data_IF_119193018363
#
_entry.id   IF_119193018363
#
_cell.length_a   1.000
_cell.length_b   1.000
_cell.length_c   1.000
_cell.angle_alpha   90.00
_cell.angle_beta   90.00
_cell.angle_gamma   90.00
#
_symmetry.space_group_name_H-M   'P 1'
#
loop_
_entity.id
_entity.type
_entity.pdbx_description
1 polymer ?
#
# COMPACT_ATOMS: atom_id res chain seq x y z
N UNK A 1 3.36 -4.50 -17.46
CA UNK A 1 4.76 -4.63 -16.60
C UNK A 1 4.63 -5.50 -15.11
N UNK A 2 4.66 -6.23 -14.30
CA UNK A 2 4.10 -6.20 -12.91
C UNK A 2 4.14 -5.03 -11.97
N UNK A 3 5.10 -4.46 -11.92
CA UNK A 3 5.69 -3.44 -11.02
C UNK A 3 4.92 -2.18 -11.76
N UNK A 4 5.24 -1.95 -12.81
CA UNK A 4 3.82 -0.51 -13.36
C UNK A 4 2.46 -0.44 -13.14
N UNK A 5 1.79 -2.11 -13.31
CA UNK A 5 0.26 -2.24 -12.23
C UNK A 5 0.39 -2.01 -11.33
N UNK A 6 1.08 -2.56 -10.06
CA UNK A 6 1.34 -2.18 -8.72
C UNK A 6 1.34 -0.90 -8.12
N UNK A 7 2.15 -0.24 -9.15
CA UNK A 7 2.22 1.59 -8.79
C UNK A 7 0.96 2.28 -8.94
N UNK A 8 0.45 1.54 -10.31
CA UNK A 8 -1.18 2.11 -10.55
C UNK A 8 -2.13 2.04 -9.84
N UNK A 9 -2.09 1.11 -8.95
CA UNK A 9 -3.30 0.45 -8.17
C UNK A 9 -2.91 0.85 -6.85
N UNK A 10 -1.42 1.31 -6.22
CA UNK A 10 -0.96 2.19 -5.15
C UNK A 10 -1.28 3.76 -6.07
N UNK A 11 -1.17 4.14 -6.40
CA UNK A 11 -1.76 5.56 -7.12
C UNK A 11 -2.79 5.88 -6.86
N UNK A 12 -3.70 4.86 -7.12
CA UNK A 12 -5.50 5.04 -7.24
C UNK A 12 -5.80 4.61 -5.64
N UNK A 13 -5.12 4.09 -4.72
CA UNK A 13 -5.76 3.92 -2.98
C UNK A 13 -5.26 5.23 -2.46
N UNK A 14 -3.89 5.49 -3.06
CA UNK A 14 -3.44 7.20 -2.44
C UNK A 14 -4.53 7.82 -3.29
N UNK A 15 -5.10 8.41 -4.33
CA UNK A 15 -6.43 9.12 -4.90
C UNK A 15 -7.12 9.01 -4.07
N UNK A 16 -8.08 7.63 -3.11
CA UNK A 16 -8.94 7.88 -2.51
C UNK A 16 -8.88 8.02 -1.34
N UNK A 17 -7.95 7.32 -0.44
CA UNK A 17 -7.59 7.67 0.33
C UNK A 17 -6.75 9.03 0.97
N UNK A 18 -6.47 9.64 0.28
CA UNK A 18 -5.69 11.45 0.33
C UNK A 18 -5.99 12.14 -0.25
N UNK A 19 -6.17 12.08 -1.47
CA UNK A 19 -6.12 13.04 -2.54
C UNK A 19 -7.43 13.92 -2.81
N UNK A 20 -8.47 13.21 -3.00
CA UNK A 20 -9.91 13.57 -2.80
C UNK A 20 -10.45 13.87 -1.37
N UNK A 21 -9.96 13.85 -0.54
CA UNK A 21 -10.25 14.85 0.96
C UNK A 21 -8.86 15.84 1.38
N UNK A 22 -9.58 16.65 0.83
CA UNK A 22 -8.92 18.35 0.78
C UNK A 22 -8.06 18.03 2.49
N UNK A 23 -8.59 17.92 2.96
CA UNK A 23 -7.81 18.12 4.83
C UNK A 23 -6.54 17.49 4.46
N UNK A 24 -6.90 15.59 4.47
CA UNK A 24 -5.49 14.71 4.29
C UNK A 24 -4.86 14.97 3.11
N UNK A 25 -5.25 15.67 2.43
CA UNK A 25 -4.42 15.90 1.16
C UNK A 25 -3.00 16.86 1.79
N UNK A 26 -3.84 18.00 1.98
CA UNK A 26 -2.93 19.48 2.81
C UNK A 26 -2.25 18.81 3.99
N UNK A 27 -2.35 17.66 4.87
CA UNK A 27 -1.53 16.93 5.57
C UNK A 27 -0.54 15.79 5.31
N UNK A 28 -1.14 15.14 4.56
CA UNK A 28 0.10 14.72 3.68
C UNK A 28 1.17 15.52 3.18
N UNK A 29 0.69 16.37 2.14
CA UNK A 29 1.65 17.35 2.03
C UNK A 29 2.77 18.12 2.80
N UNK A 30 1.89 18.32 3.62
CA UNK A 30 2.76 19.34 5.36
C UNK A 30 4.24 18.50 4.79
N UNK A 31 5.01 19.66 5.42
CA UNK A 31 6.45 19.35 6.20
C UNK A 31 6.34 18.50 7.58
N UNK A 32 5.23 18.59 8.23
CA UNK A 32 4.75 17.60 9.45
C UNK A 32 4.85 15.87 9.24
N UNK A 33 3.79 15.65 8.26
CA UNK A 33 3.67 14.47 8.04
C UNK A 33 5.32 13.65 8.17
N UNK A 34 6.02 14.01 7.56
CA UNK A 34 7.60 13.49 8.05
C UNK A 34 8.05 13.14 9.31
N UNK A 35 7.77 14.66 9.82
CA UNK A 35 8.20 14.95 11.07
C UNK A 35 7.97 14.64 12.56
N UNK A 36 6.37 14.15 12.11
CA UNK A 36 5.42 14.36 13.71
C UNK A 36 4.92 12.68 13.34
N UNK A 37 5.09 12.19 14.42
CA UNK A 37 4.67 10.85 14.80
C UNK A 37 2.95 11.28 15.26
N UNK A 38 2.53 12.09 15.92
CA UNK A 38 1.37 12.77 16.05
C UNK A 38 0.54 12.73 15.04
N UNK A 39 1.11 13.80 14.27
CA UNK A 39 0.86 13.52 12.50
C UNK A 39 -0.16 12.66 11.70
N UNK A 40 1.08 11.69 11.77
CA UNK A 40 0.92 10.34 11.37
C UNK A 40 -0.37 9.54 11.58
N UNK A 41 -0.25 9.22 13.17
CA UNK A 41 -1.40 8.31 13.98
C UNK A 41 -2.40 9.42 13.66
N UNK A 42 -2.72 10.68 13.64
CA UNK A 42 -4.12 11.20 13.03
C UNK A 42 -4.44 11.42 11.63
N UNK A 43 -3.39 11.49 10.62
CA UNK A 43 -3.64 10.62 9.10
C UNK A 43 -4.38 9.55 9.04
N UNK A 44 -3.56 8.77 9.67
CA UNK A 44 -4.14 6.91 9.80
C UNK A 44 -5.26 6.99 10.53
N UNK A 45 -5.43 7.37 11.23
CA UNK A 45 -7.02 7.48 12.22
C UNK A 45 -8.13 8.11 11.35
N UNK A 46 -7.77 8.95 10.69
CA UNK A 46 -8.77 9.58 9.31
C UNK A 46 -9.27 8.55 8.47
N UNK A 47 -7.74 8.40 7.88
CA UNK A 47 -8.21 6.87 6.96
C UNK A 47 -9.16 5.74 7.17
N UNK A 48 -9.06 5.46 8.73
CA UNK A 48 -9.60 4.17 9.09
C UNK A 48 -10.84 4.72 9.49
N UNK A 49 -11.11 5.74 9.67
CA UNK A 49 -12.50 6.27 10.12
C UNK A 49 -13.36 6.54 8.49
N UNK A 50 -12.76 7.29 7.25
CA UNK A 50 -13.26 7.14 6.01
C UNK A 50 -13.32 5.84 5.82
N UNK A 51 -12.47 4.91 6.25
CA UNK A 51 -12.70 3.19 5.35
C UNK A 51 -13.75 2.81 6.21
N UNK A 52 -14.17 3.04 7.18
CA UNK A 52 -15.10 2.25 7.91
C UNK A 52 -16.20 3.34 8.07
N UNK A 53 -16.76 4.68 7.11
CA UNK A 53 -18.10 5.20 7.08
C UNK A 53 -18.09 5.42 5.73
N UNK A 54 -17.33 5.56 4.85
CA UNK A 54 -17.38 5.63 2.91
C UNK A 54 -17.72 4.23 2.65
N UNK A 55 -18.57 3.59 2.02
CA UNK A 55 -18.92 1.81 1.71
C UNK A 55 -17.97 2.59 0.20
N UNK A 56 -17.97 3.14 -0.58
CA UNK A 56 -17.84 3.44 -1.71
C UNK A 56 -15.63 3.09 -1.77
N UNK A 57 -15.68 4.44 -0.54
CA UNK A 57 -13.74 4.60 -0.33
C UNK A 57 -13.41 2.91 0.25
N UNK A 58 -14.66 2.40 1.16
CA UNK A 58 -14.06 1.07 1.50
C UNK A 58 -14.06 -0.54 0.24
N UNK A 59 -14.70 -0.62 -0.15
CA UNK A 59 -14.93 -1.38 -1.30
C UNK A 59 -13.79 -1.27 -3.01
N UNK A 60 -13.34 0.00 -2.96
CA UNK A 60 -12.39 0.52 -3.77
C UNK A 60 -11.13 0.21 -3.10
N UNK A 61 -10.76 0.66 -1.93
CA UNK A 61 -9.49 0.07 -1.03
C UNK A 61 -9.29 -1.22 -1.35
N UNK A 62 -10.35 -2.16 -0.85
CA UNK A 62 -10.59 -3.34 -0.34
C UNK A 62 -9.58 -3.80 -1.85
N UNK A 63 -10.32 -3.89 -2.72
CA UNK A 63 -10.07 -4.54 -4.18
C UNK A 63 -9.21 -4.09 -4.43
N UNK A 64 -8.41 -2.36 -4.37
CA UNK A 64 -7.06 -2.49 -5.02
C UNK A 64 -5.82 -2.92 -3.81
N UNK A 65 -6.15 -3.09 -2.80
CA UNK A 65 -5.41 -3.73 -2.18
C UNK A 65 -5.16 -5.52 -2.45
N UNK A 66 -6.27 -5.83 -2.84
CA UNK A 66 -6.27 -7.20 -2.77
C UNK A 66 -5.57 -7.36 -4.78
N UNK A 67 -5.83 -6.66 -5.29
CA UNK A 67 -4.59 -6.25 -6.52
C UNK A 67 -3.54 -5.88 -6.36
N UNK A 68 -3.13 -5.38 -5.56
CA UNK A 68 -1.49 -5.49 -4.92
C UNK A 68 -1.37 -6.62 -3.93
N UNK A 69 -1.83 -6.91 -3.37
CA UNK A 69 -1.53 -8.75 -2.63
C UNK A 69 -1.17 -9.89 -4.01
N UNK A 70 -2.26 -9.89 -4.56
CA UNK A 70 -1.93 -10.60 -5.94
C UNK A 70 -0.40 -10.82 -6.52
N UNK A 71 -0.73 -9.32 -6.53
CA UNK A 71 1.41 -9.04 -7.50
C UNK A 71 2.66 -9.46 -6.37
N UNK A 72 2.20 -9.01 -5.35
CA UNK A 72 2.96 -9.31 -3.94
C UNK A 72 3.00 -10.48 -2.61
N UNK A 73 2.37 -11.73 -4.40
CA UNK A 73 2.01 -13.20 -2.76
C UNK A 73 3.23 -13.65 -1.99
N UNK A 74 4.55 -13.06 -2.76
CA UNK A 74 5.53 -13.87 -1.44
C UNK A 74 5.96 -12.53 -0.07
N UNK A 75 4.85 -11.64 -0.35
CA UNK A 75 5.27 -10.98 1.17
C UNK A 75 4.60 -11.31 2.38
N UNK A 76 5.24 -11.86 3.25
CA UNK A 76 4.10 -12.67 4.52
C UNK A 76 3.28 -12.07 5.15
N UNK A 77 3.81 -10.56 5.66
CA UNK A 77 2.74 -9.88 6.30
C UNK A 77 1.37 -9.36 5.66
N UNK A 78 1.44 -9.55 4.21
CA UNK A 78 0.78 -8.95 2.98
C UNK A 78 -0.07 -10.15 3.21
N UNK A 79 0.31 -11.49 3.33
CA UNK A 79 -0.54 -12.91 3.03
C UNK A 79 -0.87 -13.25 4.73
N UNK A 80 -1.19 -12.75 5.92
CA UNK A 80 -1.10 -13.02 6.82
C UNK A 80 -2.58 -12.00 6.89
N UNK A 81 -2.48 -10.79 5.98
CA UNK A 81 -4.07 -10.15 6.30
C UNK A 81 -4.60 -10.77 5.13
N UNK A 82 -4.27 -10.92 4.12
CA UNK A 82 -5.03 -12.16 2.91
C UNK A 82 -5.84 -13.33 3.71
N UNK A 83 -5.34 -14.10 4.13
CA UNK A 83 -5.94 -15.04 5.34
C UNK A 83 -6.92 -14.54 6.35
N UNK A 84 -6.31 -13.42 7.32
CA UNK A 84 -7.54 -12.44 8.05
C UNK A 84 -8.64 -12.13 7.15
N UNK A 85 -8.39 -11.06 6.48
CA UNK A 85 -9.29 -10.69 5.75
C UNK A 85 -10.33 -11.47 4.85
N UNK A 86 -9.68 -12.93 4.37
CA UNK A 86 -10.91 -13.55 4.12
C UNK A 86 -11.54 -14.12 4.68
N UNK A 87 -11.02 -14.99 6.15
CA UNK A 87 -12.13 -15.50 6.68
C UNK A 87 -12.82 -14.36 7.27
N UNK A 88 -12.53 -12.97 7.65
CA UNK A 88 -13.78 -11.75 7.30
C UNK A 88 -14.79 -11.61 7.00
N UNK A 89 -14.12 -11.56 5.35
CA UNK A 89 -15.79 -11.43 4.34
C UNK A 89 -16.19 -12.95 4.31
N UNK A 90 -15.86 -14.00 5.08
CA UNK A 90 -16.79 -15.10 4.93
C UNK A 90 -17.52 -14.79 5.83
N UNK A 91 -17.11 -14.04 7.58
CA UNK A 91 -18.02 -13.44 8.95
C UNK A 91 -19.09 -12.55 8.06
N UNK A 92 -18.12 -11.46 7.44
CA UNK A 92 -19.04 -10.10 7.42
C UNK A 92 -20.37 -10.28 6.08
N UNK A 93 -19.95 -11.60 5.31
CA UNK A 93 -21.46 -12.43 4.14
C UNK A 93 -22.22 -12.43 5.64
N UNK A 94 -22.12 -13.13 6.60
CA UNK A 94 -23.25 -13.51 7.90
C UNK A 94 -23.59 -12.47 8.43
N UNK A 95 -22.86 -11.46 8.74
CA UNK A 95 -23.03 -9.98 10.07
C UNK A 95 -24.01 -9.25 9.54
N UNK A 96 -24.15 -9.03 8.03
CA UNK A 96 -24.55 -8.01 6.78
C UNK A 96 -25.98 -8.72 6.73
N UNK A 97 -26.16 -10.00 6.84
CA UNK A 97 -27.08 -11.09 6.23
C UNK A 97 -27.90 -10.67 7.68
N UNK A 98 -27.40 -11.20 9.13
CA UNK A 98 -28.05 -11.33 10.26
C UNK A 98 -28.52 -9.44 10.62
N UNK A 99 -27.80 -8.25 9.93
CA UNK A 99 -27.47 -6.97 10.39
C UNK A 99 -28.84 -6.21 9.67
N UNK A 100 -29.29 -6.71 8.54
CA UNK A 100 -30.62 -6.14 7.50
C UNK A 100 -31.50 -6.27 8.59
N UNK A 101 -31.59 -4.67 9.06
CA UNK A 101 -32.45 -4.37 9.56
C UNK A 101 -32.89 -4.03 11.22
N UNK A 102 -31.64 -4.39 11.79
CA UNK A 102 -31.51 -4.17 13.57
C UNK A 102 -30.15 -3.29 13.51
N UNK A 103 -30.03 -1.93 13.79
CA UNK A 103 -29.50 -0.75 14.26
C UNK A 103 -28.43 -1.17 15.44
N UNK A 104 -28.87 -2.00 16.46
CA UNK A 104 -27.71 -2.53 17.36
C UNK A 104 -26.97 -3.58 16.87
N UNK A 105 -27.56 -4.49 15.77
CA UNK A 105 -26.27 -5.46 15.20
C UNK A 105 -25.68 -5.19 14.28
N UNK A 106 -25.95 -3.96 13.60
CA UNK A 106 -24.56 -3.05 12.56
C UNK A 106 -23.84 -1.97 13.93
N UNK A 107 -24.49 -1.81 14.71
CA UNK A 107 -23.42 -1.54 16.00
C UNK A 107 -22.78 -2.75 16.38
N UNK A 108 -23.11 -3.68 16.84
CA UNK A 108 -22.14 -4.19 17.52
C UNK A 108 -20.94 -5.40 16.46
N UNK A 109 -21.66 -5.40 15.21
CA UNK A 109 -20.95 -5.65 13.74
C UNK A 109 -19.51 -4.73 13.23
N UNK A 110 -19.84 -3.57 13.93
CA UNK A 110 -18.49 -2.53 14.55
C UNK A 110 -18.04 -2.46 15.54
N UNK A 111 -18.49 -2.90 16.34
CA UNK A 111 -17.53 -3.35 17.89
C UNK A 111 -16.61 -5.24 17.74
N UNK A 112 -17.25 -5.93 17.04
CA UNK A 112 -16.71 -7.30 16.64
C UNK A 112 -15.75 -7.28 15.79
N UNK A 113 -15.79 -6.36 14.74
CA UNK A 113 -14.42 -6.05 13.84
C UNK A 113 -13.38 -5.61 15.06
N UNK A 114 -12.68 -6.56 14.88
CA UNK A 114 -11.00 -6.73 15.75
C UNK A 114 -10.73 -4.89 15.46
N UNK A 115 -10.60 -4.07 16.49
CA UNK A 115 -10.55 -2.81 16.19
C UNK A 115 -9.10 -2.76 15.69
N UNK A 116 -8.32 -3.81 15.64
CA UNK A 116 -6.91 -3.89 14.60
C UNK A 116 -7.34 -3.70 13.22
N UNK A 117 -7.90 -4.64 12.63
CA UNK A 117 -7.65 -4.91 11.31
C UNK A 117 -8.42 -3.82 10.34
N UNK A 118 -9.17 -2.97 10.02
CA UNK A 118 -8.77 -1.88 9.36
C UNK A 118 -7.84 -0.95 9.90
N UNK A 119 -7.20 -1.41 10.62
CA UNK A 119 -6.03 -0.30 11.21
C UNK A 119 -4.85 -0.96 10.47
N UNK A 120 -5.00 -2.19 10.46
CA UNK A 120 -3.80 -3.02 9.62
C UNK A 120 -4.13 -3.04 8.42
N UNK A 121 -4.95 -2.61 7.88
CA UNK A 121 -5.34 -2.13 6.20
C UNK A 121 -5.04 -1.38 6.03
N UNK A 122 -5.04 -0.47 6.47
CA UNK A 122 -4.79 1.37 6.20
C UNK A 122 -3.52 1.04 6.43
N UNK A 123 -2.92 0.76 7.70
CA UNK A 123 -0.95 0.82 8.20
C UNK A 123 -0.44 -0.33 6.75
N UNK A 124 -0.97 -0.97 6.00
CA UNK A 124 -0.23 -1.55 4.66
C UNK A 124 -0.36 -0.61 3.86
N UNK A 125 -1.64 0.08 3.32
CA UNK A 125 -1.49 0.94 2.10
C UNK A 125 -0.79 1.96 2.54
N UNK A 126 -0.77 2.69 3.81
CA UNK A 126 0.29 3.52 3.81
C UNK A 126 1.23 3.33 3.41
N UNK A 127 2.18 2.40 3.96
CA UNK A 127 3.58 1.49 3.68
C UNK A 127 3.67 1.49 2.62
N UNK A 128 2.86 0.47 1.73
CA UNK A 128 2.87 0.75 0.30
C UNK A 128 3.01 1.87 -0.82
N UNK A 129 2.54 3.23 -0.43
CA UNK A 129 2.15 4.50 -0.92
C UNK A 129 3.32 5.23 -0.45
N UNK A 130 4.05 4.79 0.67
CA UNK A 130 5.30 5.19 0.88
C UNK A 130 6.59 4.32 0.04
N UNK A 131 6.41 3.58 -0.71
CA UNK A 131 7.50 2.67 -0.95
C UNK A 131 7.13 2.80 -2.90
N UNK A 132 6.10 3.90 -3.21
CA UNK A 132 6.35 3.97 -4.67
C UNK A 132 7.51 4.69 -5.04
N UNK A 133 7.36 5.67 -4.64
CA UNK A 133 8.99 6.56 -4.96
C UNK A 133 9.68 5.55 -5.31
N UNK A 134 10.49 4.24 -4.64
CA UNK A 134 11.77 3.84 -4.57
C UNK A 134 10.99 2.42 -6.29
N UNK A 135 9.34 2.30 -6.11
CA UNK A 135 8.90 1.33 -7.16
C UNK A 135 9.56 2.07 -8.75
N UNK A 136 8.86 3.70 -8.54
CA UNK A 136 9.03 4.62 -9.71
C UNK A 136 10.87 4.57 -10.20
N UNK A 137 11.44 4.85 -9.43
CA UNK A 137 13.46 4.72 -9.59
C UNK A 137 13.21 3.29 -9.99
N UNK A 138 13.05 2.35 -9.65
CA UNK A 138 13.34 1.26 -10.39
C UNK A 138 13.02 1.17 -11.41
N UNK A 139 11.86 1.52 -11.74
CA UNK A 139 11.19 1.03 -13.34
C UNK A 139 12.27 2.38 -13.97
N UNK A 140 12.69 3.46 -13.48
CA UNK A 140 12.85 4.26 -14.20
C UNK A 140 14.17 3.93 -14.57
N UNK A 141 15.28 3.54 -13.45
CA UNK A 141 16.15 2.78 -13.53
C UNK A 141 16.18 1.30 -14.28
N UNK A 142 15.84 1.21 -14.81
CA UNK A 142 15.18 -0.49 -15.43
C UNK A 142 15.64 0.40 -17.09
N UNK A 143 14.49 1.17 -17.55
CA UNK A 143 14.64 1.71 -18.66
C UNK A 143 15.81 2.05 -19.05
N UNK A 144 16.71 2.75 -18.15
CA UNK A 144 17.69 3.41 -18.70
C UNK A 144 18.73 2.66 -19.06
N UNK A 145 19.14 1.57 -18.24
CA UNK A 145 20.20 0.50 -17.76
C UNK A 145 19.86 -0.73 -19.16
N UNK A 146 18.91 -0.79 -19.33
CA UNK A 146 17.89 -2.33 -20.23
C UNK A 146 18.81 -2.94 -19.95
N UNK A 147 19.31 -2.93 -18.27
CA UNK A 147 19.83 -4.85 -17.87
C UNK A 147 18.73 -5.57 -17.81
N UNK A 148 18.90 -6.78 -18.37
CA UNK A 148 17.80 -8.09 -18.45
C UNK A 148 18.43 -9.15 -17.72
N UNK A 149 19.59 -9.11 -16.94
CA UNK A 149 20.01 -10.36 -15.88
C UNK A 149 19.63 -9.33 -14.56
N UNK A 150 19.06 -10.48 -13.78
CA UNK A 150 18.98 -9.57 -11.96
C UNK A 150 19.87 -9.75 -11.55
N UNK A 151 21.10 -10.47 -11.03
CA UNK A 151 22.41 -9.83 -10.69
C UNK A 151 22.98 -8.58 -11.29
N UNK A 152 23.10 -8.61 -12.86
CA UNK A 152 23.62 -7.34 -13.22
C UNK A 152 22.71 -6.03 -12.66
N UNK A 153 21.49 -6.18 -12.84
CA UNK A 153 20.65 -5.26 -12.24
C UNK A 153 20.74 -4.78 -10.80
N UNK A 154 21.01 -6.13 -10.22
CA UNK A 154 20.94 -5.64 -8.64
C UNK A 154 22.21 -4.90 -7.98
N UNK A 155 23.47 -5.35 -8.75
CA UNK A 155 24.77 -4.69 -8.52
C UNK A 155 24.72 -3.03 -8.78
N UNK A 156 24.12 -3.18 -10.02
CA UNK A 156 23.76 -1.83 -10.31
C UNK A 156 22.89 -1.22 -9.88
N UNK A 157 22.47 -1.17 -8.88
CA UNK A 157 21.45 -0.30 -7.87
C UNK A 157 22.09 -0.39 -6.25
N UNK A 158 23.02 -1.75 -6.30
CA UNK A 158 23.92 -1.43 -5.21
C UNK A 158 24.77 -0.50 -5.22
N UNK A 159 25.44 -0.13 -6.37
CA UNK A 159 26.42 0.29 -6.92
C UNK A 159 26.73 1.88 -5.80
N UNK A 160 27.93 2.11 -5.38
CA UNK A 160 27.73 3.66 -4.75
C UNK A 160 28.75 4.60 -6.14
N UNK A 161 28.67 4.26 -7.14
CA UNK A 161 29.31 5.15 -8.21
C UNK A 161 28.43 6.29 -8.21
N UNK A 162 29.47 7.60 -8.65
CA UNK A 162 28.65 9.28 -8.68
C UNK A 162 28.87 9.17 -10.14
N UNK A 163 27.39 8.59 -10.69
CA UNK A 163 27.37 8.76 -12.15
C UNK A 163 25.48 8.95 -11.92
N UNK A 164 25.31 9.05 -13.29
CA UNK A 164 24.07 9.87 -13.97
C UNK A 164 22.59 9.11 -13.18
N UNK A 165 22.89 7.73 -12.33
CA UNK A 165 22.01 7.09 -11.64
C UNK A 165 22.51 7.36 -10.14
N UNK A 166 23.22 7.48 -10.01
CA UNK A 166 23.21 7.81 -8.20
C UNK A 166 21.70 8.36 -7.50
N UNK A 167 20.93 9.56 -8.10
CA UNK A 167 19.68 9.78 -7.54
C UNK A 167 18.64 8.91 -7.36
N UNK A 168 18.70 8.05 -8.84
CA UNK A 168 18.00 7.06 -8.88
C UNK A 168 18.35 5.63 -7.28
N UNK A 169 19.77 5.68 -7.55
CA UNK A 169 19.66 4.44 -6.13
C UNK A 169 19.72 5.21 -5.13
N UNK A 170 19.79 6.35 -4.78
CA UNK A 170 19.27 6.80 -3.26
C UNK A 170 17.91 6.96 -3.03
N UNK A 171 17.07 7.06 -4.12
CA UNK A 171 15.28 6.61 -3.71
C UNK A 171 15.22 5.32 -3.51
N UNK A 172 15.84 4.43 -4.27
CA UNK A 172 15.39 2.99 -4.64
C UNK A 172 16.06 2.31 -2.81
N UNK A 173 17.24 3.20 -2.48
CA UNK A 173 17.80 2.67 -1.40
C UNK A 173 16.96 3.22 0.09
N UNK A 174 15.92 4.18 -0.23
CA UNK A 174 15.55 4.58 0.91
C UNK A 174 14.42 3.70 1.38
N UNK A 175 14.00 2.89 0.40
CA UNK A 175 13.10 1.52 1.17
C UNK A 175 13.39 0.90 0.96
N UNK A 176 13.26 -0.24 2.60
CA UNK A 176 14.24 -1.19 2.59
C UNK A 176 14.02 -2.48 2.05
N UNK A 177 12.85 -2.47 1.24
CA UNK A 177 11.93 -3.30 0.39
C UNK A 177 12.36 -3.52 -0.86
N UNK A 178 13.32 -2.50 -1.33
CA UNK A 178 13.22 -2.36 -2.83
C UNK A 178 13.78 -4.02 -3.56
N UNK A 179 14.26 -4.68 -2.80
CA UNK A 179 14.72 -6.01 -3.66
C UNK A 179 13.34 -6.87 -3.84
N UNK A 180 12.25 -6.68 -3.16
CA UNK A 180 11.02 -7.62 -3.31
C UNK A 180 10.44 -6.85 -4.69
N UNK A 181 10.55 -5.47 -5.06
CA UNK A 181 9.58 -4.77 -5.54
C UNK A 181 10.46 -5.08 -7.10
N UNK A 182 12.02 -5.25 -7.19
CA UNK A 182 12.63 -5.55 -8.16
C UNK A 182 12.44 -6.86 -8.67
N UNK A 183 12.32 -7.95 -8.05
CA UNK A 183 11.76 -8.78 -8.56
C UNK A 183 10.37 -9.23 -9.34
N UNK A 184 9.57 -8.14 -9.56
CA UNK A 184 8.83 -7.65 -10.70
C UNK A 184 9.35 -7.18 -11.40
N UNK A 185 10.12 -6.79 -11.84
CA UNK A 185 10.49 -6.54 -13.14
C UNK A 185 10.84 -7.84 -14.10
N UNK A 186 11.11 -7.48 -15.16
CA UNK A 186 11.31 -8.68 -16.37
C UNK A 186 12.66 -8.75 -17.02
N UNK A 187 13.14 -9.41 -15.58
CA UNK A 187 14.65 -9.48 -15.14
C UNK A 187 14.63 -11.42 -15.94
N UNK A 188 15.88 -12.02 -16.64
CA UNK A 188 16.24 -13.23 -16.29
C UNK A 188 16.97 -13.27 -15.37
N UNK A 189 16.34 -14.49 -14.38
CA UNK A 189 16.88 -15.34 -13.49
C UNK A 189 18.00 -15.81 -13.80
#
# INVERSE_FOLDING_TARGET
>A
MKLLFLIDRIDNLKSILILEDDNLKQMWKSRYWRKDATVRKHIHFVMVQRFLGERDVQASSEMLLFDCLNILENRKDLRDLWEKTNDLFKGANIADFLAHGNPILQTIGNILREEDLPSEFIGNIMELIKDVDAMRALSEMWVKTKLCKESKFLAAVESDEQDEHMDLRKRIKKCSRWKEYASLLPLKR
#
